data_IF_963567231133
#
_entry.id   IF_963567231133
#
_cell.length_a   1.000
_cell.length_b   1.000
_cell.length_c   1.000
_cell.angle_alpha   90.00
_cell.angle_beta   90.00
_cell.angle_gamma   90.00
#
_symmetry.space_group_name_H-M   'P 1'
#
loop_
_entity.id
_entity.type
_entity.pdbx_description
1 polymer ?
#
# COMPACT_ATOMS: atom_id res chain seq x y z
N UNK A 1 22.77 7.90 -24.01
CA UNK A 1 23.85 7.42 -23.33
C UNK A 1 23.57 6.31 -22.03
N UNK A 2 23.39 5.44 -22.23
CA UNK A 2 23.15 4.31 -21.09
C UNK A 2 23.54 4.67 -20.01
N UNK A 3 22.57 4.83 -18.74
CA UNK A 3 22.86 4.71 -17.59
C UNK A 3 23.23 3.45 -16.86
N UNK A 4 24.66 3.19 -16.53
CA UNK A 4 24.96 1.97 -15.58
C UNK A 4 25.91 2.50 -14.82
N UNK A 5 25.10 1.32 -13.36
CA UNK A 5 25.22 1.59 -12.27
C UNK A 5 25.65 -0.10 -11.70
N UNK A 6 27.09 0.17 -11.11
CA UNK A 6 27.45 -1.17 -10.18
C UNK A 6 27.08 -0.96 -8.42
N UNK A 7 26.18 -1.59 -8.13
CA UNK A 7 26.50 -1.78 -6.56
C UNK A 7 27.42 -2.92 -6.14
N UNK A 8 28.55 -2.41 -5.58
CA UNK A 8 29.80 -3.03 -4.82
C UNK A 8 29.81 -3.72 -3.72
N UNK A 9 29.48 -4.49 -3.31
CA UNK A 9 30.50 -5.59 -2.34
C UNK A 9 28.79 -5.21 -1.23
N UNK A 10 27.70 -5.29 -1.46
CA UNK A 10 27.02 -5.63 -0.04
C UNK A 10 25.80 -6.86 0.14
N UNK A 11 25.52 -7.47 1.03
CA UNK A 11 25.03 -8.22 1.37
C UNK A 11 24.21 -8.03 0.39
N UNK A 12 23.53 -9.16 -0.41
CA UNK A 12 22.40 -8.86 -1.30
C UNK A 12 21.33 -10.22 -0.79
N UNK A 13 20.09 -9.68 -0.22
CA UNK A 13 19.20 -10.78 0.54
C UNK A 13 17.65 -10.21 -0.76
N UNK A 14 17.48 -11.30 -1.42
CA UNK A 14 16.37 -11.65 -2.78
C UNK A 14 15.76 -12.75 -2.37
N UNK A 15 14.68 -13.22 -1.40
CA UNK A 15 13.68 -14.28 -0.68
C UNK A 15 13.34 -14.76 -2.43
N UNK A 16 12.69 -13.70 -3.50
CA UNK A 16 12.14 -14.69 -4.43
C UNK A 16 12.81 -15.46 -5.35
N UNK A 17 14.44 -14.72 -5.67
CA UNK A 17 15.38 -15.84 -6.18
C UNK A 17 16.03 -16.88 -5.28
N UNK A 18 16.10 -16.97 -4.11
CA UNK A 18 16.87 -17.50 -3.10
C UNK A 18 18.03 -17.48 -3.07
N UNK A 19 18.69 -15.82 -3.38
CA UNK A 19 19.95 -15.06 -3.33
C UNK A 19 20.23 -14.56 -1.73
N UNK A 20 21.72 -15.09 -0.96
CA UNK A 20 21.47 -14.54 0.18
C UNK A 20 23.32 -14.46 -0.10
N UNK A 21 23.93 -13.05 0.11
CA UNK A 21 25.29 -13.58 0.26
C UNK A 21 25.88 -12.45 -0.52
N UNK A 22 26.59 -12.02 -0.14
CA UNK A 22 27.75 -10.54 -0.65
C UNK A 22 28.42 -10.90 -2.13
N UNK A 23 27.74 -10.67 -2.65
CA UNK A 23 27.63 -10.11 -4.14
C UNK A 23 27.61 -8.56 -4.62
N UNK A 24 27.95 -8.06 -5.96
CA UNK A 24 27.56 -7.41 -6.91
C UNK A 24 26.50 -7.01 -7.81
N UNK A 25 25.45 -5.68 -7.80
CA UNK A 25 24.77 -5.82 -8.89
C UNK A 25 24.74 -4.52 -9.90
N UNK A 26 24.57 -5.02 -11.21
CA UNK A 26 24.64 -4.20 -12.46
C UNK A 26 23.16 -3.94 -12.73
N UNK A 27 22.98 -2.74 -12.87
CA UNK A 27 21.72 -1.97 -13.06
C UNK A 27 21.95 -1.27 -14.57
N UNK A 28 21.23 -1.12 -15.73
CA UNK A 28 21.71 -0.98 -16.30
C UNK A 28 20.20 -0.03 -16.91
N UNK A 29 19.91 1.22 -17.15
CA UNK A 29 18.94 1.93 -17.77
C UNK A 29 17.44 1.21 -16.60
N UNK A 30 17.97 1.45 -15.33
CA UNK A 30 17.56 1.23 -14.62
C UNK A 30 16.44 -0.23 -14.11
N UNK A 31 17.25 -0.95 -14.92
CA UNK A 31 17.02 -2.48 -14.62
C UNK A 31 18.22 -3.45 -14.32
N UNK A 32 18.14 -4.30 -13.24
CA UNK A 32 18.58 -5.37 -12.97
C UNK A 32 19.17 -6.37 -13.59
N UNK A 33 20.39 -6.36 -14.55
CA UNK A 33 21.08 -6.93 -15.84
C UNK A 33 21.62 -8.00 -15.45
N UNK A 34 22.46 -7.68 -13.79
CA UNK A 34 23.58 -8.92 -13.50
C UNK A 34 23.44 -8.91 -11.68
N UNK A 35 23.32 -10.44 -11.00
CA UNK A 35 24.15 -10.69 -10.01
C UNK A 35 25.06 -11.75 -9.78
N UNK A 36 25.80 -10.77 -9.08
CA UNK A 36 27.37 -11.90 -9.18
C UNK A 36 28.64 -11.08 -8.34
N UNK A 37 29.89 -11.93 -8.22
CA UNK A 37 30.78 -11.45 -7.44
C UNK A 37 31.59 -11.16 -8.44
N UNK A 38 32.55 -10.65 -8.24
CA UNK A 38 33.66 -9.44 -8.73
C UNK A 38 33.14 -8.68 -10.23
N UNK A 39 31.98 -8.26 -10.75
CA UNK A 39 31.55 -7.81 -11.63
C UNK A 39 32.46 -6.50 -12.12
N UNK A 40 32.68 -6.37 -13.25
CA UNK A 40 33.35 -5.32 -14.14
C UNK A 40 32.77 -4.35 -13.86
N UNK A 41 33.27 -2.90 -13.56
CA UNK A 41 32.47 -1.86 -13.28
C UNK A 41 32.27 -1.25 -15.05
N UNK A 42 31.08 -0.93 -15.29
CA UNK A 42 30.26 -0.56 -16.56
C UNK A 42 29.80 0.70 -16.52
N UNK A 43 30.66 1.95 -15.55
CA UNK A 43 29.93 3.30 -15.40
C UNK A 43 30.12 3.74 -14.06
N UNK A 44 29.31 4.01 -13.67
CA UNK A 44 29.17 4.83 -12.11
C UNK A 44 29.47 3.35 -11.21
N UNK A 45 30.09 3.48 -10.10
CA UNK A 45 30.23 2.23 -8.79
C UNK A 45 29.68 3.08 -8.32
N UNK A 46 29.36 2.11 -7.07
CA UNK A 46 28.31 2.69 -5.57
C UNK A 46 29.10 1.61 -4.74
N UNK A 47 29.86 1.93 -3.85
CA UNK A 47 30.03 0.89 -2.68
C UNK A 47 29.22 0.61 -1.71
N UNK A 48 28.77 -0.01 -1.19
CA UNK A 48 27.60 -0.97 -0.12
C UNK A 48 28.38 -2.02 0.68
N UNK A 49 29.76 -2.13 0.55
CA UNK A 49 30.29 -3.33 1.42
C UNK A 49 29.25 -2.99 3.52
N UNK A 50 29.25 -3.99 3.76
CA UNK A 50 28.28 -3.59 5.10
C UNK A 50 26.99 -3.07 5.00
N UNK A 51 26.60 -2.76 4.12
CA UNK A 51 24.89 -2.56 4.19
C UNK A 51 24.30 -3.87 3.15
N UNK A 52 23.18 -4.34 3.53
CA UNK A 52 22.31 -4.84 3.30
C UNK A 52 21.22 -4.30 1.83
N UNK A 53 21.46 -4.87 0.64
CA UNK A 53 20.68 -4.72 -0.19
C UNK A 53 19.33 -5.50 -0.64
N UNK A 54 18.13 -4.99 -0.69
CA UNK A 54 16.84 -6.11 -1.15
C UNK A 54 16.40 -5.60 -2.26
N UNK A 55 15.83 -6.13 -2.50
CA UNK A 55 14.33 -5.61 -3.58
C UNK A 55 14.00 -4.68 -2.45
N UNK A 56 12.98 -3.50 -3.93
CA UNK A 56 12.91 -2.62 -2.52
C UNK A 56 11.16 -3.38 -1.82
N UNK A 57 10.83 -2.22 -0.31
CA UNK A 57 9.54 -3.07 0.05
C UNK A 57 8.64 -2.59 -0.95
N UNK A 58 7.40 -3.44 -0.10
CA UNK A 58 5.96 -2.88 -0.62
C UNK A 58 5.16 -3.48 0.71
N UNK A 59 4.41 -1.82 0.42
CA UNK A 59 3.51 -1.37 1.41
C UNK A 59 2.01 -1.98 1.08
N UNK A 60 1.38 -2.79 1.48
CA UNK A 60 -0.43 -3.13 1.32
C UNK A 60 -1.59 -2.30 1.78
N UNK A 61 -0.74 -1.34 2.55
CA UNK A 61 -1.71 -0.70 3.59
C UNK A 61 -1.36 0.87 4.07
N UNK A 62 -1.45 1.69 2.85
CA UNK A 62 -0.93 3.46 3.63
C UNK A 62 -2.16 3.91 3.26
N UNK A 63 -1.34 5.53 3.67
CA UNK A 63 -3.05 6.70 3.57
C UNK A 63 -2.37 7.87 3.04
N UNK A 64 -2.93 8.28 1.80
CA UNK A 64 -2.07 9.52 1.31
C UNK A 64 -2.67 10.55 1.41
N UNK A 65 -3.98 10.31 1.86
CA UNK A 65 -4.74 11.80 2.65
C UNK A 65 -5.55 12.30 1.21
N UNK A 66 -4.87 12.80 0.21
CA UNK A 66 -5.03 13.23 -0.81
C UNK A 66 -6.05 12.38 -1.99
N UNK A 67 -7.11 12.83 -2.66
CA UNK A 67 -7.40 14.44 -2.19
C UNK A 67 -8.55 14.26 -1.23
N UNK A 68 -9.12 15.77 -0.81
CA UNK A 68 -9.62 15.92 0.54
C UNK A 68 -9.60 16.20 1.50
N UNK A 69 -7.78 15.38 2.19
CA UNK A 69 -7.44 15.70 3.31
C UNK A 69 -6.03 16.34 3.39
N UNK A 70 -5.76 17.02 2.53
CA UNK A 70 -4.07 17.54 2.37
C UNK A 70 -3.68 18.26 3.45
N UNK A 71 -4.44 18.76 4.12
CA UNK A 71 -3.80 19.02 5.69
C UNK A 71 -3.36 18.09 6.38
N UNK A 72 -3.70 16.76 5.80
CA UNK A 72 -3.12 15.75 6.90
C UNK A 72 -1.85 14.91 6.29
N UNK A 73 -2.16 14.87 5.09
CA UNK A 73 -0.62 14.71 4.18
C UNK A 73 -1.12 14.89 2.82
N UNK A 74 -0.27 14.90 1.53
CA UNK A 74 -0.39 14.54 0.23
C UNK A 74 0.00 13.71 -0.25
N UNK A 75 -0.19 13.12 -1.27
CA UNK A 75 0.91 12.03 -2.66
C UNK A 75 1.85 12.37 -2.70
N UNK A 76 2.42 13.80 -2.64
CA UNK A 76 4.02 14.09 -2.69
C UNK A 76 4.71 13.54 -1.44
N UNK A 77 4.07 14.00 -0.65
CA UNK A 77 4.82 14.29 0.83
C UNK A 77 4.67 12.62 1.68
N UNK A 78 3.95 11.92 1.30
CA UNK A 78 3.77 10.21 1.70
C UNK A 78 4.61 9.39 0.89
N UNK A 79 4.57 9.80 -0.38
CA UNK A 79 5.51 8.86 -1.50
C UNK A 79 6.76 9.19 -1.07
N UNK A 80 6.88 10.33 -0.76
CA UNK A 80 8.70 10.68 -0.19
C UNK A 80 8.87 10.30 1.29
N UNK A 81 7.85 10.08 1.67
CA UNK A 81 8.36 8.98 2.97
C UNK A 81 8.57 7.73 2.81
N UNK A 82 7.86 7.34 2.39
CA UNK A 82 7.86 5.84 2.00
C UNK A 82 9.02 5.72 1.23
N UNK A 83 9.30 6.35 0.22
CA UNK A 83 11.15 6.30 -0.51
C UNK A 83 11.76 6.47 0.73
N UNK A 84 12.12 7.11 1.31
CA UNK A 84 12.83 7.27 2.39
C UNK A 84 12.77 6.20 3.26
N UNK A 85 11.74 5.54 3.38
CA UNK A 85 11.53 4.54 4.26
C UNK A 85 12.04 2.89 3.53
N UNK A 86 12.32 3.19 2.30
CA UNK A 86 12.66 2.11 1.77
C UNK A 86 11.77 1.26 0.80
N UNK A 87 10.76 1.76 0.86
CA UNK A 87 9.16 1.13 -0.08
C UNK A 87 9.63 2.03 -1.34
N UNK A 88 9.50 1.04 -2.28
CA UNK A 88 9.51 1.58 -3.64
C UNK A 88 7.55 1.28 -4.44
N UNK A 89 6.82 0.50 -3.78
CA UNK A 89 5.54 0.29 -4.24
C UNK A 89 4.79 0.32 -2.56
N UNK A 90 3.41 0.92 -2.22
CA UNK A 90 2.81 1.12 -1.94
C UNK A 90 1.35 0.93 -2.01
N UNK A 91 0.52 0.75 -1.71
CA UNK A 91 -1.07 0.04 -1.95
C UNK A 91 -2.00 1.41 -1.06
N UNK A 92 -2.52 2.49 -1.82
CA UNK A 92 -3.38 3.42 -1.33
C UNK A 92 -5.08 3.46 -1.00
N UNK A 93 -5.04 2.91 0.60
CA UNK A 93 -6.47 3.10 1.15
C UNK A 93 -6.96 4.11 0.25
N UNK A 94 -8.56 3.78 0.36
CA UNK A 94 -9.72 4.86 -0.62
C UNK A 94 -9.87 5.71 0.11
N UNK A 95 -9.61 5.54 1.33
CA UNK A 95 -9.93 7.08 2.83
C UNK A 95 -10.02 7.72 2.44
N UNK A 96 -9.94 8.64 1.30
CA UNK A 96 -10.10 10.32 0.40
C UNK A 96 -11.23 10.78 0.40
N UNK A 97 -11.80 11.85 -0.12
CA UNK A 97 -12.74 12.49 -0.43
C UNK A 97 -12.90 13.39 -1.60
N UNK A 98 -13.16 13.21 -2.63
CA UNK A 98 -14.33 11.91 -2.87
C UNK A 98 -13.65 10.67 -2.80
N UNK A 99 -14.26 9.69 -2.63
CA UNK A 99 -13.51 8.07 -2.13
C UNK A 99 -13.82 7.33 -3.49
N UNK A 100 -12.75 6.68 -3.84
CA UNK A 100 -12.70 6.21 -5.19
C UNK A 100 -13.58 5.53 -5.38
N UNK A 101 -14.62 5.06 -5.47
CA UNK A 101 -16.01 4.52 -5.64
C UNK A 101 -16.28 4.42 -6.52
N UNK A 102 -16.07 4.81 -7.82
CA UNK A 102 -16.71 4.71 -9.27
C UNK A 102 -15.45 5.68 -10.33
N UNK A 103 -15.53 4.90 -11.31
CA UNK A 103 -14.38 5.21 -12.57
C UNK A 103 -13.49 6.33 -12.93
N UNK A 104 -14.72 7.49 -12.81
CA UNK A 104 -14.15 8.86 -13.14
C UNK A 104 -13.29 9.20 -11.97
N UNK A 105 -13.72 9.01 -10.50
CA UNK A 105 -12.84 9.51 -9.34
C UNK A 105 -11.61 8.48 -9.12
N UNK A 106 -11.67 7.35 -9.75
CA UNK A 106 -9.95 6.44 -9.33
C UNK A 106 -9.21 7.53 -10.11
N UNK A 107 -9.95 7.51 -11.79
CA UNK A 107 -9.16 8.16 -13.02
C UNK A 107 -8.67 9.53 -12.73
N UNK A 108 -9.19 10.53 -11.73
CA UNK A 108 -8.81 11.46 -11.32
C UNK A 108 -7.51 11.29 -10.28
N UNK A 109 -8.18 10.23 -9.05
CA UNK A 109 -6.94 9.84 -7.98
C UNK A 109 -5.76 9.09 -9.33
N UNK A 110 -5.74 9.01 -9.87
CA UNK A 110 -4.58 8.01 -10.90
C UNK A 110 -3.76 9.19 -11.62
N UNK A 111 -4.51 10.39 -12.02
CA UNK A 111 -3.79 11.88 -12.92
C UNK A 111 -2.99 12.35 -11.63
N UNK A 112 -3.40 12.46 -9.96
CA UNK A 112 -2.64 13.09 -9.21
C UNK A 112 -1.02 12.29 -8.50
N UNK A 113 -1.96 10.69 -9.04
CA UNK A 113 -0.48 9.94 -8.80
C UNK A 113 0.64 10.08 -9.79
N UNK A 114 -0.06 9.34 -10.95
CA UNK A 114 1.24 9.90 -11.60
C UNK A 114 1.80 11.23 -12.07
N UNK A 115 1.42 12.17 -11.70
CA UNK A 115 2.10 13.81 -11.25
C UNK A 115 2.80 13.88 -10.07
N UNK A 116 1.92 13.38 -9.12
CA UNK A 116 2.74 14.15 -8.06
C UNK A 116 3.68 12.49 -6.95
N UNK A 117 3.62 11.20 -7.55
CA UNK A 117 4.02 10.58 -6.74
C UNK A 117 5.57 10.00 -6.98
N UNK A 118 6.44 9.74 -6.01
CA UNK A 118 7.73 9.65 -5.53
C UNK A 118 8.36 8.07 -5.57
N UNK A 119 7.39 7.02 -5.57
CA UNK A 119 7.05 5.55 -5.65
C UNK A 119 5.87 5.30 -6.62
N UNK A 120 6.52 3.89 -6.59
CA UNK A 120 4.62 3.40 -7.44
C UNK A 120 3.85 3.13 -6.67
N UNK A 121 2.22 3.72 -7.13
CA UNK A 121 1.21 3.76 -6.00
C UNK A 121 -0.07 3.08 -6.61
N UNK A 122 -0.28 2.14 -6.23
CA UNK A 122 -1.26 0.84 -6.54
C UNK A 122 -2.71 1.52 -6.00
N UNK A 123 -3.84 2.14 -6.44
CA UNK A 123 -4.99 2.35 -5.37
C UNK A 123 -5.51 1.46 -5.42
N UNK A 124 -5.93 1.12 -4.13
CA UNK A 124 -7.41 0.59 -3.68
C UNK A 124 -8.85 1.10 -3.84
N UNK A 125 -9.69 0.39 -4.76
CA UNK A 125 -10.85 1.32 -4.67
C UNK A 125 -12.25 0.29 -3.42
N UNK A 126 -13.22 1.44 -3.37
CA UNK A 126 -14.10 1.09 -2.20
C UNK A 126 -15.03 0.22 -2.42
N UNK A 127 -15.30 -0.77 -1.62
CA UNK A 127 -16.16 -1.55 -1.54
C UNK A 127 -17.68 -1.56 -2.05
N UNK A 128 -17.74 -0.03 -1.16
CA UNK A 128 -19.21 0.51 -1.25
C UNK A 128 -19.46 1.60 -1.43
N UNK A 129 -20.30 2.25 -2.13
CA UNK A 129 -20.53 3.59 -2.22
C UNK A 129 -19.89 4.54 -1.47
N UNK A 130 -18.91 5.77 -0.88
CA UNK A 130 -19.23 6.05 -0.49
C UNK A 130 -18.22 5.97 1.08
N UNK A 131 -17.77 4.68 0.74
CA UNK A 131 -17.47 4.14 1.43
C UNK A 131 -18.59 3.72 3.39
N UNK A 132 -19.71 4.24 2.59
CA UNK A 132 -20.71 3.78 3.66
C UNK A 132 -21.23 2.42 4.31
N UNK A 133 -21.30 1.34 3.85
CA UNK A 133 -21.06 0.19 3.86
C UNK A 133 -22.98 -0.20 3.57
N UNK A 134 -23.59 0.20 2.85
CA UNK A 134 -24.74 0.48 2.29
C UNK A 134 -25.25 -0.61 0.93
N UNK A 135 -24.63 0.23 0.20
CA UNK A 135 -24.12 -0.45 -1.64
C UNK A 135 -23.37 -0.54 -2.15
N UNK A 136 -23.09 -1.22 -2.74
CA UNK A 136 -21.76 -2.30 -3.45
C UNK A 136 -21.40 -0.43 -4.65
N UNK A 137 -20.27 -0.54 -4.83
CA UNK A 137 -19.66 0.31 -5.62
C UNK A 137 -19.51 -0.44 -6.71
N UNK A 138 -18.86 0.69 -7.80
CA UNK A 138 -18.80 0.31 -9.23
C UNK A 138 -17.60 -1.22 -9.31
N UNK A 139 -17.41 -2.26 -8.92
CA UNK A 139 -16.71 -3.10 -8.43
C UNK A 139 -16.03 -3.70 -9.89
N UNK A 140 -16.48 -3.58 -10.85
CA UNK A 140 -15.87 -3.98 -12.06
C UNK A 140 -14.92 -3.33 -12.60
N UNK A 141 -15.64 -1.59 -13.35
CA UNK A 141 -15.19 -0.42 -13.63
C UNK A 141 -14.23 -0.26 -12.47
N UNK A 142 -13.95 -0.45 -11.62
CA UNK A 142 -12.91 0.13 -10.23
C UNK A 142 -11.33 -0.96 -10.77
N UNK A 143 -11.72 -2.46 -10.81
CA UNK A 143 -10.78 -3.39 -11.54
C UNK A 143 -10.32 -3.48 -12.86
N UNK A 144 -10.85 -2.92 -13.64
CA UNK A 144 -11.07 -2.44 -15.12
C UNK A 144 -9.82 -0.90 -14.68
N UNK A 145 -10.37 -0.19 -14.20
CA UNK A 145 -9.91 1.36 -14.09
C UNK A 145 -8.31 0.87 -13.65
N UNK A 146 -7.90 -0.05 -12.96
CA UNK A 146 -6.48 -0.22 -12.30
C UNK A 146 -6.48 -0.27 -10.69
N UNK A 147 -7.44 -0.24 -10.01
CA UNK A 147 -7.24 -0.88 -8.58
C UNK A 147 -6.85 -2.45 -8.35
N UNK A 148 -6.46 -2.77 -7.23
CA UNK A 148 -5.53 -3.77 -7.09
C UNK A 148 -5.83 -4.78 -5.60
N UNK A 149 -6.82 -3.96 -5.00
CA UNK A 149 -7.70 -4.42 -4.00
C UNK A 149 -8.91 -3.60 -3.71
N UNK A 150 -9.93 -3.64 -2.99
CA UNK A 150 -10.88 -3.22 -1.89
C UNK A 150 -10.81 -3.04 -0.98
N UNK A 151 -11.33 -2.24 -0.62
CA UNK A 151 -11.46 -1.79 1.08
C UNK A 151 -12.59 -0.48 1.17
N UNK A 152 -13.39 -0.59 2.15
CA UNK A 152 -13.66 0.08 2.85
C UNK A 152 -13.12 1.21 4.28
N UNK A 153 -11.81 0.60 4.11
CA UNK A 153 -10.69 1.49 5.69
C UNK A 153 -11.49 2.40 6.28
N UNK A 154 -10.94 1.99 7.96
CA UNK A 154 -11.63 2.99 8.33
C UNK A 154 -12.88 2.81 8.85
N UNK A 155 -14.44 2.51 8.11
CA UNK A 155 -15.31 2.01 8.41
C UNK A 155 -15.74 0.11 7.53
N UNK A 156 -15.99 -0.50 8.77
CA UNK A 156 -16.44 -1.85 8.17
C UNK A 156 -17.99 -2.12 7.62
N UNK A 157 -17.64 -2.75 6.62
CA UNK A 157 -18.80 -3.31 6.04
C UNK A 157 -19.42 -4.61 6.91
N UNK A 158 -20.35 -3.72 7.87
CA UNK A 158 -20.80 -4.53 8.84
C UNK A 158 -22.21 -4.84 8.32
N UNK A 159 -22.73 -5.28 7.33
CA UNK A 159 -23.35 -5.77 6.70
C UNK A 159 -23.10 -7.37 6.23
N UNK A 160 -23.44 -7.99 6.84
CA UNK A 160 -22.43 -9.73 6.43
C UNK A 160 -22.85 -10.22 4.97
N UNK A 161 -24.31 -10.30 4.29
CA UNK A 161 -25.09 -9.90 3.42
C UNK A 161 -24.04 -8.99 2.09
N UNK A 162 -23.92 -7.95 2.50
CA UNK A 162 -23.28 -7.09 1.57
C UNK A 162 -22.12 -7.53 1.06
N UNK A 163 -21.21 -7.83 2.26
CA UNK A 163 -19.84 -8.45 2.22
C UNK A 163 -19.54 -9.31 1.85
N UNK A 164 -20.47 -10.80 1.90
CA UNK A 164 -19.99 -11.59 1.15
C UNK A 164 -20.45 -11.74 -0.51
N UNK A 165 -21.70 -10.83 -0.92
CA UNK A 165 -21.69 -10.12 -2.14
C UNK A 165 -20.30 -9.98 -2.81
N UNK A 166 -19.56 -8.80 -2.17
CA UNK A 166 -18.64 -8.40 -2.18
C UNK A 166 -17.61 -8.86 -3.07
N UNK A 167 -17.13 -10.13 -1.81
CA UNK A 167 -16.81 -11.30 -1.91
C UNK A 167 -16.43 -12.27 -2.57
N UNK A 168 -17.62 -12.05 -4.00
CA UNK A 168 -18.25 -13.33 -4.45
C UNK A 168 -17.60 -12.45 -6.04
N UNK A 169 -17.84 -11.38 -5.98
CA UNK A 169 -17.75 -10.33 -7.49
C UNK A 169 -16.20 -10.18 -6.91
N UNK A 170 -15.69 -10.19 -6.05
CA UNK A 170 -14.49 -9.50 -5.53
C UNK A 170 -13.14 -11.18 -6.65
N UNK A 171 -13.98 -12.17 -6.28
CA UNK A 171 -12.97 -13.29 -6.23
C UNK A 171 -13.57 -13.67 -8.07
N UNK A 172 -14.35 -13.36 -8.42
CA UNK A 172 -14.71 -13.39 -9.85
C UNK A 172 -13.74 -12.73 -10.75
N UNK A 173 -13.42 -11.61 -10.28
CA UNK A 173 -12.64 -10.42 -10.80
C UNK A 173 -10.63 -11.03 -10.19
N UNK A 174 -10.77 -12.01 -9.56
CA UNK A 174 -9.33 -12.21 -9.32
C UNK A 174 -8.96 -10.81 -8.18
N UNK A 175 -9.47 -9.76 -7.42
CA UNK A 175 -9.56 -9.00 -6.43
C UNK A 175 -9.75 -9.53 -5.18
N UNK A 176 -8.58 -9.09 -4.53
CA UNK A 176 -8.45 -9.04 -2.70
C UNK A 176 -9.36 -7.94 -2.36
N UNK A 177 -10.04 -8.21 -1.03
CA UNK A 177 -10.88 -7.28 -0.22
C UNK A 177 -9.80 -7.01 1.06
N UNK A 178 -9.29 -6.34 1.53
CA UNK A 178 -9.02 -5.49 2.62
C UNK A 178 -9.43 -4.72 3.34
N UNK A 179 -10.00 -5.98 4.75
CA UNK A 179 -10.96 -5.51 5.43
C UNK A 179 -10.54 -4.72 6.44
N UNK A 180 -11.55 -3.35 7.24
CA UNK A 180 -11.31 -2.75 8.37
C UNK A 180 -12.16 -4.21 9.29
N UNK A 181 -11.49 -4.39 10.21
CA UNK A 181 -11.87 -5.78 11.09
C UNK A 181 -12.29 -4.68 12.21
N UNK A 182 -13.43 -4.48 12.39
CA UNK A 182 -14.60 -4.06 13.34
C UNK A 182 -15.64 -3.88 13.87
N UNK A 183 -16.15 -4.47 14.75
CA UNK A 183 -17.55 -4.56 15.04
C UNK A 183 -17.98 -3.32 16.05
N UNK A 184 -18.78 -1.86 15.04
CA UNK A 184 -19.14 -1.27 15.81
C UNK A 184 -19.90 -1.36 16.77
N UNK A 185 -20.71 -2.06 17.06
CA UNK A 185 -21.47 -2.46 18.32
C UNK A 185 -20.48 -2.97 19.35
N UNK A 186 -19.72 -3.62 19.06
CA UNK A 186 -18.92 -4.25 20.43
C UNK A 186 -17.78 -2.61 20.76
N UNK A 187 -17.31 -1.97 19.65
CA UNK A 187 -16.25 -0.87 19.80
C UNK A 187 -16.85 0.22 20.18
N UNK A 188 -17.77 0.84 20.23
CA UNK A 188 -18.75 1.78 20.05
C UNK A 188 -17.92 2.23 21.38
N UNK A 189 -17.84 3.73 21.46
CA UNK A 189 -17.28 4.79 22.73
C UNK A 189 -16.38 3.71 23.49
N UNK A 190 -15.25 2.99 23.12
CA UNK A 190 -14.06 2.76 23.47
C UNK A 190 -13.11 3.49 23.12
N UNK A 191 -12.20 4.03 23.85
CA UNK A 191 -11.34 4.66 23.48
C UNK A 191 -10.17 3.68 23.83
N UNK A 192 -9.97 2.96 23.86
CA UNK A 192 -8.66 1.68 24.50
C UNK A 192 -9.04 0.72 24.32
N UNK A 193 -8.02 -0.72 24.18
CA UNK A 193 -8.59 -2.38 24.91
C UNK A 193 -9.43 -2.06 26.48
N UNK A 194 -10.83 -2.83 26.52
CA UNK A 194 -10.48 -3.15 27.39
C UNK A 194 -9.21 -4.00 28.54
N UNK A 195 -9.79 -3.22 29.85
CA UNK A 195 -8.94 -4.13 30.79
C UNK A 195 -8.29 -3.48 32.23
N UNK A 196 -7.28 -3.73 32.53
CA UNK A 196 -6.97 -3.42 34.00
C UNK A 196 -6.09 -2.02 33.70
N UNK A 197 -6.21 -1.59 32.73
CA UNK A 197 -5.58 0.00 32.13
C UNK A 197 -6.70 0.51 32.08
N UNK A 198 -8.17 0.43 30.98
CA UNK A 198 -9.36 1.12 31.29
C UNK A 198 -9.65 1.55 32.26
N UNK A 199 -10.01 0.76 33.37
CA UNK A 199 -10.44 0.21 34.17
C UNK A 199 -9.66 1.48 35.41
N UNK A 200 -8.35 1.26 35.06
CA UNK A 200 -7.94 2.01 36.50
C UNK A 200 -7.93 3.45 35.98
N UNK A 201 -7.78 4.23 34.74
CA UNK A 201 -8.03 4.89 34.25
C UNK A 201 -9.45 5.64 33.92
N UNK A 202 -9.99 5.08 34.02
CA UNK A 202 -11.65 5.25 34.62
C UNK A 202 -12.38 5.55 32.70
N UNK A 203 -11.84 4.71 31.97
CA UNK A 203 -11.68 5.16 30.16
C UNK A 203 -12.73 3.94 29.96
N UNK A 204 -13.61 4.13 29.00
CA UNK A 204 -14.62 2.73 28.17
C UNK A 204 -13.27 2.64 27.40
N UNK A 205 -13.60 0.84 27.45
CA UNK A 205 -12.56 -0.01 26.85
C UNK A 205 -13.20 -0.35 25.56
N UNK A 206 -12.81 -1.14 24.77
CA UNK A 206 -12.87 -1.67 23.71
C UNK A 206 -13.12 -3.69 23.98
N UNK A 207 -14.10 -4.45 23.78
CA UNK A 207 -13.68 -5.68 24.26
C UNK A 207 -12.85 -6.01 23.35
N UNK A 208 -12.27 -7.61 24.51
CA UNK A 208 -11.20 -8.27 23.76
C UNK A 208 -12.13 -9.33 22.66
N UNK A 209 -12.39 -9.47 21.94
CA UNK A 209 -13.59 -10.18 20.98
C UNK A 209 -12.96 -10.83 19.96
#
# INVERSE_FOLDING_TARGET
>A
MNETLLLRGGRIIDPAQGVDGTLDIQVVDGAVTKIGAGLEAMGRTLDVSGCIVTPGFIDLHTHLREPGFEQKGTIATETLAALRGGFTTICAMPNTNPAPDAADVLRSLRERIERDARVRVLPIGCVTRGRAGKELAELAELAAGGCVALSDDGNPVANARLMRNAMELAAAMGMPISEHCDEPELSHGGSMNEGRVSERLGLPGQPEA
#
